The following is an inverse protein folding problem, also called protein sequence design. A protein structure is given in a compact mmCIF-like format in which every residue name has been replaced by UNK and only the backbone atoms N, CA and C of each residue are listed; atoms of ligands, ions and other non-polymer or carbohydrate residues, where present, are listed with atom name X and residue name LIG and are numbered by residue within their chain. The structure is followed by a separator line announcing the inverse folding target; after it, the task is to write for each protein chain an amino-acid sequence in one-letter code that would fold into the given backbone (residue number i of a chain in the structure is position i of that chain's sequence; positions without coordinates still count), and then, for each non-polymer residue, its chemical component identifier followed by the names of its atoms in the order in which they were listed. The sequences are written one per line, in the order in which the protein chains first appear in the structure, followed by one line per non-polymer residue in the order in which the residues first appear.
data_IF_789634370968
#
_entry.id   IF_789634370968
#
_cell.length_a   1.000
_cell.length_b   1.000
_cell.length_c   1.000
_cell.angle_alpha   90.00
_cell.angle_beta   90.00
_cell.angle_gamma   90.00
#
_symmetry.space_group_name_H-M   'P 1'
#
loop_
_entity.id
_entity.type
_entity.pdbx_description
1 polymer ?
#
# COMPACT_ATOMS: atom_id res chain seq x y z
N UNK A 1 -2.25 2.32 -10.06
CA UNK A 1 -2.68 0.67 -9.88
C UNK A 1 -3.59 0.74 -11.13
N UNK A 2 -4.81 1.05 -11.53
CA UNK A 2 -5.59 0.76 -12.38
C UNK A 2 -4.80 0.70 -14.05
N UNK A 3 -3.75 1.29 -14.35
CA UNK A 3 -3.17 1.24 -15.69
C UNK A 3 -2.36 0.13 -15.50
N UNK A 4 -1.67 -0.31 -14.35
CA UNK A 4 -1.70 -1.89 -14.29
C UNK A 4 -1.57 -2.64 -14.43
N UNK A 5 -3.01 -2.79 -14.19
CA UNK A 5 -4.10 -3.83 -14.18
C UNK A 5 -4.45 -3.85 -15.77
N UNK A 6 -4.80 -2.88 -16.69
CA UNK A 6 -5.15 -2.94 -17.69
C UNK A 6 -3.77 -3.38 -18.74
N UNK A 7 -2.58 -2.91 -18.28
CA UNK A 7 -1.17 -3.47 -19.33
C UNK A 7 -1.25 -4.87 -18.92
N UNK A 8 -1.54 -5.91 -17.61
CA UNK A 8 -2.05 -7.03 -17.32
C UNK A 8 -3.17 -7.55 -18.40
N UNK A 9 -4.00 -7.20 -18.41
CA UNK A 9 -4.99 -7.52 -19.54
C UNK A 9 -4.71 -7.52 -20.88
N UNK A 10 -4.08 -6.36 -21.42
CA UNK A 10 -3.41 -6.20 -22.92
C UNK A 10 -2.21 -7.25 -22.93
N UNK A 11 -1.02 -7.60 -22.26
CA UNK A 11 -0.49 -8.73 -22.12
C UNK A 11 -1.18 -10.12 -22.47
N UNK A 12 -2.03 -10.15 -21.41
CA UNK A 12 -2.89 -11.87 -21.28
C UNK A 12 -3.68 -11.76 -22.62
N UNK A 13 -4.01 -10.66 -23.32
CA UNK A 13 -5.06 -10.83 -24.63
C UNK A 13 -4.12 -10.76 -25.46
N UNK A 14 -2.78 -10.93 -25.55
CA UNK A 14 -1.84 -10.90 -26.69
C UNK A 14 -1.82 -9.64 -27.66
N UNK A 15 -2.81 -8.47 -27.08
CA UNK A 15 -2.61 -7.20 -27.49
C UNK A 15 -1.09 -6.24 -27.50
N UNK A 16 -0.36 -6.92 -26.39
CA UNK A 16 0.84 -5.78 -26.16
C UNK A 16 1.95 -5.69 -27.39
N UNK A 17 2.40 -4.44 -27.68
CA UNK A 17 3.23 -4.42 -29.32
C UNK A 17 4.70 -5.00 -29.20
N UNK A 18 4.76 -5.35 -27.97
CA UNK A 18 6.24 -5.92 -27.99
C UNK A 18 6.18 -7.18 -27.69
N UNK A 19 4.89 -8.03 -26.88
CA UNK A 19 4.75 -9.80 -26.64
C UNK A 19 3.70 -10.39 -27.99
N UNK A 20 2.62 -9.53 -27.93
CA UNK A 20 2.30 -10.51 -29.14
C UNK A 20 1.36 -11.09 -28.89
N UNK A 21 1.16 -12.22 -29.59
CA UNK A 21 0.52 -13.52 -29.48
C UNK A 21 1.58 -14.53 -29.38
N UNK A 22 3.00 -14.32 -29.20
CA UNK A 22 3.93 -14.92 -28.55
C UNK A 22 3.86 -15.64 -27.19
N UNK A 23 3.44 -16.87 -26.87
CA UNK A 23 3.29 -17.46 -26.04
C UNK A 23 4.35 -17.60 -24.63
N UNK A 24 5.80 -17.38 -24.92
CA UNK A 24 6.99 -17.34 -24.33
C UNK A 24 7.23 -15.59 -23.62
N UNK A 25 6.67 -14.34 -25.05
CA UNK A 25 6.69 -13.50 -24.67
C UNK A 25 6.05 -13.20 -23.38
N UNK A 26 4.70 -13.71 -24.22
CA UNK A 26 3.60 -13.36 -22.87
C UNK A 26 4.21 -13.76 -21.54
N UNK A 27 4.38 -14.60 -21.48
CA UNK A 27 5.07 -15.81 -20.05
C UNK A 27 6.36 -14.59 -19.71
N UNK A 28 7.02 -14.17 -19.99
CA UNK A 28 7.58 -13.19 -19.47
C UNK A 28 7.39 -12.16 -19.10
N UNK A 29 6.46 -11.31 -19.66
CA UNK A 29 5.74 -10.50 -19.48
C UNK A 29 5.21 -10.33 -17.98
N UNK A 30 4.04 -11.16 -18.35
CA UNK A 30 3.62 -11.94 -16.68
C UNK A 30 4.16 -12.14 -16.00
N UNK A 31 5.61 -12.62 -15.65
CA UNK A 31 6.55 -13.04 -14.77
C UNK A 31 6.73 -11.30 -14.29
N UNK A 32 7.06 -10.43 -15.19
CA UNK A 32 8.45 -9.45 -14.52
C UNK A 32 6.93 -8.24 -14.10
N UNK A 33 5.76 -8.53 -14.70
CA UNK A 33 4.50 -7.85 -14.02
C UNK A 33 3.94 -8.12 -12.84
N UNK A 34 3.69 -9.65 -12.20
CA UNK A 34 4.09 -10.23 -11.47
C UNK A 34 5.04 -9.67 -9.98
N UNK A 35 5.92 -9.57 -10.19
CA UNK A 35 7.25 -9.45 -9.91
C UNK A 35 7.04 -7.74 -9.24
N UNK A 36 6.55 -7.08 -10.10
CA UNK A 36 6.48 -5.77 -10.34
C UNK A 36 5.08 -5.04 -8.97
N UNK A 37 4.40 -6.25 -8.82
CA UNK A 37 2.90 -5.65 -8.30
C UNK A 37 3.70 -6.50 -6.66
N UNK A 38 4.35 -7.68 -6.95
CA UNK A 38 4.31 -7.87 -5.35
C UNK A 38 5.68 -6.93 -4.53
N UNK A 39 6.51 -6.21 -5.16
CA UNK A 39 7.01 -5.32 -4.68
C UNK A 39 6.27 -4.45 -4.01
N UNK A 40 5.30 -3.86 -5.33
CA UNK A 40 4.85 -2.82 -4.56
C UNK A 40 3.24 -2.96 -3.52
N UNK A 41 3.00 -4.27 -3.45
CA UNK A 41 2.28 -4.79 -2.47
C UNK A 41 2.79 -4.74 -1.11
N UNK A 42 4.28 -5.36 -1.17
CA UNK A 42 5.16 -5.18 -0.10
C UNK A 42 5.29 -3.95 -0.16
N UNK A 43 5.59 -2.80 -0.52
CA UNK A 43 6.01 -1.88 -0.09
C UNK A 43 4.45 -0.45 1.06
N UNK A 44 3.33 -1.27 0.08
CA UNK A 44 2.20 -0.09 0.52
C UNK A 44 1.59 -0.95 1.63
N UNK A 45 2.21 -2.19 1.98
CA UNK A 45 1.88 -2.89 3.15
C UNK A 45 2.57 -2.60 4.39
N UNK A 46 3.95 -2.43 4.26
CA UNK A 46 4.84 -1.67 5.17
C UNK A 46 4.67 -0.69 5.42
N UNK A 47 3.76 0.88 4.86
CA UNK A 47 3.32 1.89 4.84
C UNK A 47 2.52 1.96 5.30
N UNK A 48 0.88 0.95 5.73
CA UNK A 48 0.13 0.86 6.06
C UNK A 48 -0.29 0.60 7.45
N UNK A 49 1.20 -0.42 7.53
CA UNK A 49 1.60 -0.54 9.45
C UNK A 49 2.65 0.62 9.44
N UNK A 50 3.02 0.92 9.34
CA UNK A 50 3.46 2.34 9.55
C UNK A 50 2.44 3.62 10.06
N UNK A 51 1.56 3.89 9.24
CA UNK A 51 0.20 4.22 8.98
C UNK A 51 -0.33 4.35 10.10
N UNK A 52 -0.85 2.90 10.74
CA UNK A 52 -1.74 2.41 11.88
C UNK A 52 -0.79 3.13 13.22
N UNK A 53 0.50 2.32 13.35
CA UNK A 53 1.65 2.56 14.31
C UNK A 53 1.40 4.44 14.96
N UNK A 54 1.49 5.67 13.70
CA UNK A 54 1.38 6.60 13.51
C UNK A 54 0.23 7.08 14.72
N UNK A 55 -0.89 6.32 14.07
CA UNK A 55 -2.51 6.49 14.20
C UNK A 55 -2.41 6.20 15.44
N UNK A 56 -2.56 5.14 16.01
CA UNK A 56 -2.66 4.67 17.57
C UNK A 56 -1.55 5.09 18.93
N UNK A 57 -0.58 5.61 18.07
CA UNK A 57 0.51 6.70 18.67
C UNK A 57 -0.25 7.70 18.83
N UNK A 58 -0.78 8.21 18.25
CA UNK A 58 -1.55 9.92 18.36
C UNK A 58 -2.69 9.61 19.14
N UNK A 59 -3.65 8.84 19.01
CA UNK A 59 -4.56 8.84 19.95
C UNK A 59 -3.88 8.24 21.70
N UNK A 60 -2.97 7.32 21.51
CA UNK A 60 -2.24 7.38 23.20
C UNK A 60 -2.05 8.83 23.46
N UNK A 61 -1.31 9.39 22.79
CA UNK A 61 -0.90 10.55 22.98
C UNK A 61 -1.75 11.73 23.89
N UNK A 62 -2.36 11.74 22.78
CA UNK A 62 -3.90 12.40 22.60
C UNK A 62 -4.41 12.16 23.77
N UNK A 63 -4.75 11.23 24.74
CA UNK A 63 -5.42 10.77 25.45
C UNK A 63 -4.84 11.08 26.96
N UNK A 64 -3.12 10.56 26.90
CA UNK A 64 -2.25 11.55 28.29
C UNK A 64 -2.57 12.82 28.35
N UNK A 65 -2.38 13.66 27.43
CA UNK A 65 -2.67 15.15 27.34
C UNK A 65 -3.83 15.43 27.78
N UNK A 66 -4.67 14.77 27.63
CA UNK A 66 -6.12 15.02 27.72
C UNK A 66 -6.47 14.71 29.14
N UNK A 67 -6.05 13.68 29.47
CA UNK A 67 -6.55 12.99 30.87
C UNK A 67 -5.54 14.12 32.05
N UNK A 68 -3.91 14.55 31.27
CA UNK A 68 -3.21 15.33 32.40
C UNK A 68 -3.80 16.66 32.23
N UNK A 69 -4.51 17.46 31.17
CA UNK A 69 -4.77 18.60 31.05
C UNK A 69 -6.20 18.37 32.37
N UNK A 70 -6.66 17.77 32.81
CA UNK A 70 -8.02 17.39 33.46
C UNK A 70 -7.80 16.90 34.56
N UNK A 71 -6.58 16.62 35.05
CA UNK A 71 -5.93 16.66 36.35
C UNK A 71 -5.18 17.88 36.76
N UNK A 72 -4.92 18.99 35.95
CA UNK A 72 -4.03 20.12 36.49
C UNK A 72 -5.38 21.09 36.49
N UNK A 73 -6.13 20.83 36.04
CA UNK A 73 -7.41 21.91 36.32
C UNK A 73 -8.65 21.18 37.26
N UNK A 74 -8.70 19.92 37.54
CA UNK A 74 -9.24 19.68 38.55
C UNK A 74 -8.08 19.56 40.15
N UNK A 75 -6.80 19.64 39.98
CA UNK A 75 -5.82 19.93 41.17
C UNK A 75 -6.15 21.56 41.50
N UNK A 76 -6.57 22.25 40.83
CA UNK A 76 -6.29 23.43 41.15
C UNK A 76 -7.24 24.05 42.11
N UNK A 77 -8.61 23.33 42.78
CA UNK A 77 -9.12 23.64 43.37
C UNK A 77 -9.05 23.41 45.03
#
# INVERSE_FOLDING_TARGET
MIYKNIQQFIVAEGNDELAGSDPIKMDIGNKVLKELIDKDVNTAHRLYLWQGRLFYGGMIFYFIWHLYGMYLVTGSE
#
